data_IF_798101852188
#
_entry.id   IF_798101852188
#
_cell.length_a   1.000
_cell.length_b   1.000
_cell.length_c   1.000
_cell.angle_alpha   90.00
_cell.angle_beta   90.00
_cell.angle_gamma   90.00
#
_symmetry.space_group_name_H-M   'P 1'
#
loop_
_entity.id
_entity.type
_entity.pdbx_description
1 polymer ?
#
# COMPACT_ATOMS: atom_id res chain seq x y z
N UNK A 1 -10.59 39.93 -9.48
CA UNK A 1 -10.20 39.15 -10.56
C UNK A 1 -8.82 38.45 -9.91
N UNK A 2 -8.53 38.55 -8.49
CA UNK A 2 -6.97 38.50 -7.86
C UNK A 2 -6.99 37.41 -7.24
N UNK A 3 -8.06 36.65 -6.51
CA UNK A 3 -8.35 36.10 -5.69
C UNK A 3 -8.10 34.66 -6.21
N UNK A 4 -7.96 34.29 -7.73
CA UNK A 4 -8.14 33.02 -8.43
C UNK A 4 -6.53 32.59 -8.57
N UNK A 5 -5.93 33.70 -8.79
CA UNK A 5 -4.63 33.46 -9.22
C UNK A 5 -3.38 33.13 -8.34
N UNK A 6 -4.04 33.29 -6.61
CA UNK A 6 -3.68 32.73 -5.38
C UNK A 6 -3.72 31.62 -4.94
N UNK A 7 -4.95 31.40 -5.06
CA UNK A 7 -5.20 29.57 -4.85
C UNK A 7 -4.27 29.00 -5.43
N UNK A 8 -4.07 29.14 -7.31
CA UNK A 8 -3.10 28.19 -8.13
C UNK A 8 -1.71 28.67 -7.67
N UNK A 9 -1.11 29.25 -6.85
CA UNK A 9 0.13 29.47 -6.74
C UNK A 9 0.18 28.78 -4.79
N UNK A 10 -0.34 28.87 -4.39
CA UNK A 10 -0.75 27.65 -3.09
C UNK A 10 -0.80 26.21 -3.26
N UNK A 11 -0.81 25.75 -4.25
CA UNK A 11 -1.17 24.61 -4.89
C UNK A 11 -0.08 24.07 -5.79
N UNK A 12 0.69 25.19 -6.23
CA UNK A 12 1.84 24.75 -7.07
C UNK A 12 2.81 24.80 -6.11
N UNK A 13 3.06 25.28 -4.82
CA UNK A 13 4.10 25.21 -4.14
C UNK A 13 4.24 24.31 -2.88
N UNK A 14 2.61 23.87 -2.86
CA UNK A 14 2.57 22.26 -1.91
C UNK A 14 3.21 21.21 -2.42
N UNK A 15 3.02 21.08 -4.00
CA UNK A 15 3.50 20.19 -4.75
C UNK A 15 5.18 20.16 -4.71
N UNK A 16 5.88 21.38 -4.42
CA UNK A 16 7.13 21.52 -4.66
C UNK A 16 7.87 20.91 -3.50
N UNK A 17 7.16 21.02 -1.79
CA UNK A 17 8.17 20.36 -0.67
C UNK A 17 8.12 18.85 -0.46
N UNK A 18 7.31 18.39 -1.09
CA UNK A 18 7.24 17.01 -0.71
C UNK A 18 8.20 16.36 -2.12
N UNK A 19 9.35 16.53 -0.95
CA UNK A 19 10.77 15.48 -1.87
C UNK A 19 10.30 13.88 -2.04
N UNK A 20 9.34 13.45 -1.00
CA UNK A 20 9.19 12.13 -1.62
C UNK A 20 8.02 12.14 -2.83
N UNK A 21 8.54 11.43 -4.06
CA UNK A 21 7.57 11.34 -5.14
C UNK A 21 6.05 10.00 -5.01
N UNK A 22 5.22 10.44 -4.48
CA UNK A 22 3.82 9.54 -3.94
C UNK A 22 3.79 8.99 -5.48
N UNK A 23 3.84 8.02 -5.95
CA UNK A 23 3.92 6.85 -7.23
C UNK A 23 2.42 6.74 -7.38
N UNK A 24 1.56 6.07 -6.02
CA UNK A 24 0.22 5.93 -6.23
C UNK A 24 -0.53 6.09 -4.89
N UNK A 25 -1.52 6.61 -5.07
CA UNK A 25 -2.18 6.89 -3.77
C UNK A 25 -4.13 5.89 -4.30
N UNK A 26 -3.93 5.09 -3.49
CA UNK A 26 -5.02 4.22 -2.98
C UNK A 26 -6.26 4.74 -1.77
N UNK A 27 -7.57 4.85 -2.51
CA UNK A 27 -8.32 5.05 -1.42
C UNK A 27 -8.58 6.41 -1.26
N UNK A 28 -10.02 6.98 -0.39
CA UNK A 28 -10.27 7.42 0.32
C UNK A 28 -11.20 7.25 1.36
N UNK A 29 -10.48 6.71 2.75
CA UNK A 29 -11.24 5.87 3.69
C UNK A 29 -11.58 6.86 4.99
N UNK A 30 -12.24 6.64 5.63
CA UNK A 30 -12.47 7.18 7.25
C UNK A 30 -13.12 5.70 8.00
N UNK A 31 -11.90 4.96 8.57
CA UNK A 31 -11.58 3.81 9.20
C UNK A 31 -12.30 4.34 10.45
N UNK A 32 -11.51 4.90 11.34
CA UNK A 32 -12.14 5.34 12.90
C UNK A 32 -13.06 6.21 13.06
N UNK A 33 -14.06 7.02 11.57
CA UNK A 33 -15.23 7.31 11.65
C UNK A 33 -14.53 8.60 12.75
N UNK A 34 -13.39 9.35 12.67
CA UNK A 34 -12.98 10.36 12.98
C UNK A 34 -14.11 11.64 12.10
N UNK A 35 -14.22 11.08 10.70
CA UNK A 35 -14.31 11.75 9.72
C UNK A 35 -13.33 12.97 8.85
N UNK A 36 -12.23 12.46 9.09
CA UNK A 36 -10.96 12.73 8.84
C UNK A 36 -10.56 11.83 7.20
N UNK A 37 -9.97 12.11 6.60
CA UNK A 37 -9.98 10.87 5.46
C UNK A 37 -8.40 10.61 5.45
N UNK A 38 -8.03 9.34 5.47
CA UNK A 38 -7.08 8.27 5.43
C UNK A 38 -7.21 7.76 4.03
N UNK A 39 -5.71 7.52 3.74
CA UNK A 39 -5.58 6.96 2.18
C UNK A 39 -3.81 6.36 2.43
N UNK A 40 -3.72 4.89 1.41
CA UNK A 40 -2.90 4.61 1.32
C UNK A 40 -1.80 5.34 0.10
N UNK A 41 -0.01 5.44 0.74
CA UNK A 41 0.43 5.53 -0.53
C UNK A 41 1.90 4.95 -0.71
N UNK A 42 1.79 4.15 -1.92
CA UNK A 42 3.00 3.79 -2.53
C UNK A 42 4.05 4.81 -2.47
N UNK A 43 4.92 5.06 -2.06
CA UNK A 43 6.36 5.86 -2.16
C UNK A 43 7.55 5.33 -2.81
N UNK A 44 8.32 5.87 -3.04
CA UNK A 44 9.46 5.63 -3.99
C UNK A 44 10.83 6.71 -3.06
N UNK A 45 11.78 6.45 -2.66
CA UNK A 45 12.87 7.16 -2.64
C UNK A 45 13.69 7.74 -3.95
N UNK A 46 13.89 8.93 -4.78
CA UNK A 46 13.68 9.21 -5.61
C UNK A 46 15.41 9.13 -6.21
N UNK A 47 16.25 9.32 -4.84
CA UNK A 47 17.70 9.09 -4.63
C UNK A 47 18.53 7.92 -5.34
N UNK A 48 17.05 6.76 -4.10
CA UNK A 48 17.48 5.25 -4.37
C UNK A 48 16.83 4.28 -5.11
N UNK A 49 15.76 4.67 -5.41
CA UNK A 49 14.97 3.79 -5.65
C UNK A 49 14.07 4.01 -7.35
N UNK A 50 13.77 2.77 -8.11
CA UNK A 50 13.46 2.57 -9.37
C UNK A 50 11.96 2.55 -9.06
N UNK A 51 11.81 1.82 -8.36
CA UNK A 51 10.47 1.15 -8.36
C UNK A 51 9.94 1.76 -7.01
N UNK A 52 8.31 1.49 -6.25
CA UNK A 52 8.06 1.89 -4.60
C UNK A 52 8.81 0.92 -4.08
N UNK A 53 9.12 1.17 -2.29
CA UNK A 53 9.70 0.63 -1.91
C UNK A 53 9.62 0.91 -0.28
N UNK A 54 8.33 1.55 -0.35
CA UNK A 54 7.52 1.97 1.42
C UNK A 54 5.69 1.85 0.48
N UNK A 55 5.22 1.50 1.45
CA UNK A 55 4.21 1.79 2.00
C UNK A 55 3.78 2.00 3.08
N UNK A 56 2.68 3.30 3.10
CA UNK A 56 2.37 4.11 4.25
C UNK A 56 0.84 4.39 4.50
N UNK A 57 0.20 4.75 5.52
CA UNK A 57 -0.81 4.87 5.54
C UNK A 57 -1.42 6.16 6.57
N UNK A 58 -2.26 7.41 5.91
CA UNK A 58 -1.92 8.36 6.44
C UNK A 58 -3.46 8.92 6.22
N UNK A 59 -3.34 9.74 7.46
CA UNK A 59 -4.73 10.56 7.89
C UNK A 59 -4.48 11.95 7.39
N UNK A 60 -5.11 12.80 6.74
CA UNK A 60 -5.74 13.96 6.60
C UNK A 60 -6.03 15.05 7.48
N UNK A 61 -5.48 15.49 8.84
CA UNK A 61 -6.16 16.47 9.65
C UNK A 61 -6.83 17.45 9.15
N UNK A 62 -7.35 18.60 10.14
CA UNK A 62 -8.11 19.38 10.02
C UNK A 62 -7.78 20.41 9.52
N UNK A 63 -6.44 20.99 9.52
CA UNK A 63 -5.46 21.68 9.05
C UNK A 63 -4.64 21.64 7.64
N UNK A 64 -5.30 20.35 6.68
CA UNK A 64 -4.66 19.59 5.42
C UNK A 64 -3.27 18.71 5.84
N UNK A 65 -2.49 18.67 6.99
CA UNK A 65 -1.63 18.19 6.99
C UNK A 65 -2.04 16.51 7.07
N UNK A 66 -1.13 16.09 6.45
CA UNK A 66 -1.03 14.38 6.71
C UNK A 66 -0.14 14.09 7.70
N UNK A 67 -0.93 13.19 8.63
CA UNK A 67 -0.13 12.42 9.89
C UNK A 67 -0.06 11.06 9.46
N UNK A 68 1.14 10.56 9.63
CA UNK A 68 1.67 8.94 9.10
C UNK A 68 1.16 8.18 10.27
N UNK A 69 0.33 7.21 9.98
CA UNK A 69 -0.42 6.79 11.11
C UNK A 69 0.22 5.34 11.38
N UNK A 70 0.77 5.07 9.89
CA UNK A 70 1.58 3.20 9.79
C UNK A 70 1.86 3.11 8.43
N UNK A 71 3.18 2.61 8.74
CA UNK A 71 4.32 2.36 8.00
C UNK A 71 4.60 0.78 7.94
N UNK A 72 4.80 0.14 6.91
CA UNK A 72 5.45 -1.09 6.39
C UNK A 72 6.71 -1.19 6.70
N UNK A 73 7.01 -2.37 7.15
CA UNK A 73 8.45 -2.57 7.79
C UNK A 73 8.62 -3.64 7.03
N UNK A 74 9.61 -3.87 5.92
CA UNK A 74 9.80 -4.83 5.49
C UNK A 74 10.47 -6.27 6.33
N UNK A 75 10.19 -7.40 6.48
CA UNK A 75 11.39 -8.04 7.10
C UNK A 75 12.59 -8.45 7.07
N UNK A 76 13.72 -8.17 7.41
CA UNK A 76 15.18 -8.15 7.53
C UNK A 76 15.32 -8.95 6.28
N UNK A 77 16.63 -8.92 5.92
CA UNK A 77 16.36 -9.46 4.76
C UNK A 77 16.08 -9.56 3.13
N UNK A 78 14.61 -9.27 3.38
CA UNK A 78 13.89 -8.99 2.25
C UNK A 78 14.16 -7.60 1.49
N UNK A 79 14.23 -7.25 0.45
CA UNK A 79 14.02 -6.43 -0.92
C UNK A 79 13.43 -7.09 -1.80
N UNK A 80 12.25 -5.99 -2.23
CA UNK A 80 11.57 -6.02 -3.17
C UNK A 80 10.86 -4.40 -3.60
N UNK A 81 9.75 -4.88 -4.34
CA UNK A 81 8.79 -4.32 -5.50
C UNK A 81 7.64 -4.18 -4.71
N UNK A 82 7.23 -3.05 -3.83
CA UNK A 82 5.72 -3.04 -3.98
C UNK A 82 5.30 -3.08 -5.06
N UNK A 83 3.75 -3.73 -5.47
CA UNK A 83 3.14 -4.12 -6.23
C UNK A 83 1.54 -2.88 -6.37
N UNK A 84 1.03 -3.15 -5.29
CA UNK A 84 0.17 -2.32 -4.85
C UNK A 84 -0.33 -2.62 -3.44
N UNK A 85 -0.74 -2.16 -2.68
CA UNK A 85 -1.76 -2.14 -1.51
C UNK A 85 -3.23 -1.65 -1.33
N UNK A 86 -4.04 -2.36 -0.79
CA UNK A 86 -5.62 -1.79 -0.76
C UNK A 86 -6.16 -2.21 0.59
N UNK A 87 -7.20 -1.64 1.04
CA UNK A 87 -7.77 -2.41 2.27
C UNK A 87 -9.18 -2.47 2.01
N UNK A 88 -9.42 -4.01 2.20
CA UNK A 88 -11.12 -4.27 2.59
C UNK A 88 -11.04 -5.84 3.51
N UNK A 89 -12.45 -6.23 3.05
CA UNK A 89 -12.75 -7.31 4.21
C UNK A 89 -12.89 -8.34 3.86
N UNK A 90 -11.71 -9.48 4.55
CA UNK A 90 -11.45 -10.33 4.12
C UNK A 90 -11.71 -11.62 5.03
N UNK A 91 -12.58 -11.23 6.13
CA UNK A 91 -13.16 -12.33 7.03
C UNK A 91 -14.36 -12.50 7.40
N UNK A 92 -15.38 -11.67 7.22
CA UNK A 92 -16.59 -10.85 7.53
C UNK A 92 -16.41 -10.65 9.17
N UNK A 93 -15.33 -10.23 9.60
CA UNK A 93 -15.11 -9.87 11.02
C UNK A 93 -15.69 -8.20 11.28
N UNK A 94 -16.16 -7.70 10.14
CA UNK A 94 -16.60 -5.99 10.41
C UNK A 94 -14.97 -5.05 10.19
N UNK A 95 -14.28 -5.81 10.48
CA UNK A 95 -12.67 -4.88 10.51
C UNK A 95 -12.11 -5.20 9.27
N UNK A 96 -11.69 -4.04 8.90
CA UNK A 96 -10.83 -4.07 7.07
C UNK A 96 -9.48 -4.63 7.74
N UNK A 97 -9.09 -5.49 6.51
CA UNK A 97 -7.70 -5.48 6.56
C UNK A 97 -6.62 -4.90 5.74
N UNK A 98 -5.50 -4.58 5.68
CA UNK A 98 -4.71 -3.95 4.87
C UNK A 98 -3.80 -4.78 4.31
N UNK A 99 -3.86 -4.92 2.57
CA UNK A 99 -3.31 -6.19 2.14
C UNK A 99 -2.07 -5.33 1.31
N UNK A 100 -0.55 -6.02 1.25
CA UNK A 100 0.09 -5.65 0.36
C UNK A 100 0.72 -6.85 -0.32
N UNK A 101 0.78 -6.14 -1.40
CA UNK A 101 1.27 -7.44 -2.55
C UNK A 101 2.58 -6.67 -2.53
N UNK A 102 4.26 -7.24 -2.71
CA UNK A 102 5.46 -7.68 -3.31
C UNK A 102 6.00 -7.96 -3.97
N UNK A 103 6.71 -7.67 -4.87
CA UNK A 103 7.47 -9.09 -6.09
C UNK A 103 8.86 -8.95 -4.97
N UNK A 104 9.02 -9.80 -4.56
CA UNK A 104 10.53 -9.96 -3.65
C UNK A 104 11.41 -10.94 -4.58
N UNK A 105 12.80 -10.03 -4.42
CA UNK A 105 13.78 -10.78 -4.63
C UNK A 105 14.65 -10.65 -3.67
N UNK A 106 15.43 -12.03 -3.30
CA UNK A 106 16.53 -12.33 -1.67
C UNK A 106 17.55 -11.23 -2.26
N UNK A 107 18.13 -10.68 -1.07
CA UNK A 107 19.26 -10.38 -1.18
C UNK A 107 20.57 -11.25 -1.70
N UNK A 108 21.79 -11.23 -2.93
CA UNK A 108 22.46 -11.97 -2.51
C UNK A 108 22.21 -13.56 -3.52
N UNK A 109 21.21 -14.03 -3.47
CA UNK A 109 20.82 -15.12 -3.88
C UNK A 109 20.41 -14.75 -5.84
N UNK A 110 20.43 -15.77 -6.79
CA UNK A 110 20.06 -15.50 -8.23
C UNK A 110 18.34 -16.38 -7.78
N UNK A 111 18.09 -15.99 -6.95
CA UNK A 111 16.51 -16.80 -6.76
C UNK A 111 15.28 -16.05 -7.02
N UNK A 112 14.93 -16.92 -8.20
CA UNK A 112 13.81 -16.63 -8.98
C UNK A 112 13.03 -15.67 -7.76
N UNK A 113 12.18 -14.18 -8.37
CA UNK A 113 11.33 -13.41 -7.99
C UNK A 113 10.43 -14.46 -7.55
N UNK A 114 9.56 -13.80 -6.46
CA UNK A 114 8.44 -13.82 -6.02
C UNK A 114 7.37 -13.16 -5.61
N UNK A 115 6.39 -13.72 -5.20
CA UNK A 115 5.11 -12.62 -4.83
C UNK A 115 5.18 -12.81 -3.75
N UNK A 116 5.06 -11.94 -2.73
CA UNK A 116 4.52 -11.92 -1.04
C UNK A 116 3.37 -10.92 -1.27
N UNK A 117 2.17 -11.85 -0.52
CA UNK A 117 1.51 -11.08 0.10
C UNK A 117 1.25 -11.16 1.67
N UNK A 118 1.08 -9.77 2.37
CA UNK A 118 0.69 -9.87 4.04
C UNK A 118 -0.46 -8.98 4.16
N UNK A 119 -1.41 -9.22 4.88
CA UNK A 119 -2.36 -8.91 5.44
C UNK A 119 -2.07 -8.12 6.95
N UNK A 120 -2.52 -7.39 7.11
CA UNK A 120 -2.66 -6.99 8.44
C UNK A 120 -4.09 -6.28 9.06
N UNK A 121 -4.42 -6.54 9.89
CA UNK A 121 -5.69 -6.45 10.95
C UNK A 121 -5.85 -4.83 11.06
N UNK A 122 -6.83 -4.28 11.06
CA UNK A 122 -7.45 -3.58 11.56
C UNK A 122 -7.49 -3.13 13.20
N UNK A 123 -7.32 -2.51 14.24
CA UNK A 123 -7.75 -2.52 15.23
C UNK A 123 -8.47 -1.69 15.86
N UNK A 124 -9.24 -0.51 14.81
CA UNK A 124 -9.77 0.52 15.42
C UNK A 124 -9.30 1.94 15.65
N UNK A 125 -8.17 1.64 15.34
CA UNK A 125 -7.05 3.00 15.44
C UNK A 125 -5.85 3.15 14.53
N UNK A 126 -5.47 1.46 14.41
CA UNK A 126 -4.55 1.36 13.82
C UNK A 126 -4.32 0.32 12.83
N UNK A 127 -3.31 -0.26 11.96
CA UNK A 127 -2.92 -1.47 11.41
C UNK A 127 -2.33 -2.31 12.56
N UNK A 128 -1.91 -3.24 12.06
CA UNK A 128 -1.01 -4.39 13.17
C UNK A 128 0.31 -4.33 13.13
N UNK A 129 1.46 -4.22 13.83
CA UNK A 129 2.97 -4.11 13.12
C UNK A 129 3.31 -5.33 12.91
N UNK A 130 2.71 -6.46 12.67
CA UNK A 130 3.19 -7.97 12.22
C UNK A 130 2.11 -7.88 11.54
N UNK A 131 2.37 -8.83 10.19
CA UNK A 131 1.23 -9.37 9.49
C UNK A 131 0.51 -10.82 10.26
N UNK A 132 -0.97 -10.37 10.06
CA UNK A 132 -1.88 -11.72 10.52
C UNK A 132 -1.64 -12.77 9.95
N UNK A 133 -1.54 -12.81 8.29
CA UNK A 133 -0.99 -13.45 7.50
C UNK A 133 -0.06 -13.42 6.32
N UNK A 134 0.41 -14.25 5.92
CA UNK A 134 1.46 -14.15 4.40
C UNK A 134 1.31 -15.31 3.23
N UNK A 135 1.64 -15.04 2.48
CA UNK A 135 1.61 -16.36 1.71
C UNK A 135 2.72 -15.51 0.59
N UNK A 136 3.12 -16.76 0.06
CA UNK A 136 4.73 -16.91 -0.46
C UNK A 136 4.59 -17.42 -1.70
N UNK A 137 4.29 -16.84 -2.89
CA UNK A 137 4.03 -17.67 -4.26
C UNK A 137 4.69 -17.34 -5.05
N UNK A 138 5.53 -18.78 -5.98
CA UNK A 138 6.47 -19.04 -6.55
C UNK A 138 7.67 -19.59 -6.41
N UNK A 139 7.52 -19.61 -4.68
CA UNK A 139 9.18 -19.51 -4.12
C UNK A 139 10.24 -20.54 -4.34
N UNK A 140 9.48 -21.91 -5.22
CA UNK A 140 10.35 -23.08 -5.59
C UNK A 140 11.00 -23.12 -6.84
N UNK A 141 10.04 -22.85 -8.19
CA UNK A 141 10.75 -23.46 -9.07
C UNK A 141 9.68 -22.28 -9.97
N UNK A 142 9.46 -21.38 -10.48
CA UNK A 142 9.42 -20.39 -11.10
C UNK A 142 9.56 -18.81 -10.60
N UNK A 143 9.69 -17.78 -11.68
CA UNK A 143 9.89 -16.35 -12.10
C UNK A 143 8.67 -16.09 -11.80
N UNK A 144 7.87 -15.85 -11.05
CA UNK A 144 6.41 -15.00 -10.70
C UNK A 144 6.87 -13.78 -10.60
N UNK A 145 5.85 -12.87 -10.97
CA UNK A 145 5.41 -11.37 -11.05
C UNK A 145 3.90 -11.24 -10.63
N UNK A 146 4.03 -10.49 -9.68
CA UNK A 146 2.74 -9.88 -9.29
C UNK A 146 2.63 -8.96 -10.52
N UNK A 147 1.72 -8.27 -11.44
CA UNK A 147 1.82 -7.35 -12.12
C UNK A 147 0.51 -6.23 -11.69
N UNK A 148 -0.96 -6.98 -10.97
CA UNK A 148 -1.83 -5.76 -10.67
C UNK A 148 -2.55 -6.82 -8.93
N UNK A 149 -3.21 -6.55 -8.45
CA UNK A 149 -4.42 -7.01 -7.77
C UNK A 149 -5.28 -6.46 -7.41
N UNK A 150 -6.64 -7.18 -6.80
CA UNK A 150 -7.89 -6.61 -6.84
C UNK A 150 -8.52 -7.60 -5.79
N UNK A 151 -9.41 -6.61 -5.17
CA UNK A 151 -10.56 -7.16 -3.56
C UNK A 151 -11.29 -7.46 -4.89
N UNK A 152 -12.22 -8.65 -4.13
CA UNK A 152 -13.72 -8.77 -5.11
C UNK A 152 -14.13 -9.99 -4.44
N UNK A 153 -15.42 -9.57 -4.13
CA UNK A 153 -16.15 -10.51 -3.36
C UNK A 153 -17.02 -11.26 -4.49
N UNK A 154 -16.25 -12.61 -4.76
CA UNK A 154 -16.94 -13.47 -5.96
C UNK A 154 -17.46 -14.35 -6.07
N UNK A 155 -18.31 -14.60 -4.75
CA UNK A 155 -19.09 -15.95 -4.53
C UNK A 155 -20.15 -14.98 -3.93
N UNK A 156 -20.02 -14.14 -3.47
CA UNK A 156 -21.00 -12.59 -3.15
C UNK A 156 -21.60 -13.34 -1.37
N UNK A 157 -20.34 -13.80 -0.97
CA UNK A 157 -20.62 -14.32 0.29
C UNK A 157 -20.40 -13.24 1.38
N UNK A 158 -19.77 -11.78 1.36
CA UNK A 158 -19.61 -10.52 1.81
C UNK A 158 -18.14 -10.10 2.43
N UNK A 159 -17.39 -11.57 2.26
CA UNK A 159 -15.66 -11.59 2.26
C UNK A 159 -15.35 -10.92 1.34
N UNK A 160 -13.97 -10.32 1.49
CA UNK A 160 -13.33 -9.68 -0.46
C UNK A 160 -12.36 -10.84 -0.65
N UNK A 161 -12.07 -11.78 -1.69
CA UNK A 161 -11.16 -12.63 -2.58
C UNK A 161 -9.76 -11.75 -2.46
N UNK A 162 -8.84 -12.11 -2.87
CA UNK A 162 -7.37 -11.17 -3.25
C UNK A 162 -7.32 -12.01 -5.05
N UNK A 163 -7.48 -11.32 -5.59
CA UNK A 163 -7.53 -12.20 -7.55
C UNK A 163 -6.36 -11.27 -7.86
N UNK A 164 -5.08 -12.26 -8.03
CA UNK A 164 -3.63 -11.68 -8.74
C UNK A 164 -4.04 -12.21 -9.92
N UNK A 165 -3.27 -11.17 -10.93
CA UNK A 165 -2.80 -11.48 -12.14
C UNK A 165 -0.72 -11.24 -11.78
N UNK A 166 -0.55 -12.33 -12.35
CA UNK A 166 0.59 -13.25 -12.10
C UNK A 166 1.04 -13.40 -14.00
N UNK A 167 2.09 -12.74 -14.19
CA UNK A 167 2.72 -13.37 -15.31
C UNK A 167 4.21 -13.67 -14.82
N UNK A 168 4.98 -14.07 -15.80
CA UNK A 168 6.95 -14.55 -16.07
C UNK A 168 7.23 -12.70 -16.16
N UNK A 169 8.80 -12.95 -15.35
CA UNK A 169 9.37 -11.44 -15.68
C UNK A 169 9.53 -11.64 -17.57
#
# INVERSE_FOLDING_TARGET
>A
MIIKKITYIVFVICSVLFSQKIIHMNGSYDLDGDQFLEFISLELNPNKDVFPTQVRYYEINSDGYQNLIWEFKPPIGLEGQFVDAQIGELNGDGFPELIVIMNLSRFGDNTSPHVFVATYSWDGSNFSEVPIATIDIGKEDRSLRCNNFQLLDQDSDGDQEILLSLGSP
#
